data_IF_964359053729
#
_entry.id   IF_964359053729
#
_cell.length_a   1.000
_cell.length_b   1.000
_cell.length_c   1.000
_cell.angle_alpha   90.00
_cell.angle_beta   90.00
_cell.angle_gamma   90.00
#
_symmetry.space_group_name_H-M   'P 1'
#
loop_
_entity.id
_entity.type
_entity.pdbx_description
1 polymer ?
#
# COMPACT_ATOMS: atom_id res chain seq x y z
N UNK A 1 -0.46 -3.42 -15.14
CA UNK A 1 -0.24 -4.47 -13.83
C UNK A 1 -0.85 -3.90 -12.63
N UNK A 2 -2.41 -4.22 -12.63
CA UNK A 2 -2.72 -3.73 -11.43
C UNK A 2 -2.86 -4.23 -9.62
N UNK A 3 -2.26 -2.37 -9.16
CA UNK A 3 -2.02 -2.94 -7.64
C UNK A 3 -3.17 -3.02 -7.24
N UNK A 4 -3.70 -3.53 -6.00
CA UNK A 4 -4.81 -3.11 -4.98
C UNK A 4 -4.16 -3.44 -3.63
N UNK A 5 -4.60 -2.33 -2.69
CA UNK A 5 -4.62 -2.34 -1.06
C UNK A 5 -5.39 -2.73 -0.38
N UNK A 6 -4.80 -3.20 0.66
CA UNK A 6 -6.18 -3.96 1.75
C UNK A 6 -5.28 -3.81 2.92
N UNK A 7 -6.15 -2.92 3.82
CA UNK A 7 -5.83 -2.41 4.90
C UNK A 7 -6.63 -2.77 6.25
N UNK A 8 -6.19 -3.68 7.15
CA UNK A 8 -7.14 -3.98 8.36
C UNK A 8 -7.13 -3.02 9.21
N UNK A 9 -8.38 -2.95 10.00
CA UNK A 9 -8.61 -2.06 10.51
C UNK A 9 -7.64 -0.64 11.11
N UNK A 10 -7.36 0.10 10.17
CA UNK A 10 -6.60 1.05 10.72
C UNK A 10 -6.81 2.41 11.36
N UNK A 11 -6.10 2.63 12.31
CA UNK A 11 -6.12 3.27 13.38
C UNK A 11 -6.12 5.20 13.31
N UNK A 12 -5.13 5.43 12.45
CA UNK A 12 -4.40 6.82 12.77
C UNK A 12 -4.94 7.28 11.01
N UNK A 13 -5.78 8.38 11.22
CA UNK A 13 -6.15 9.15 9.54
C UNK A 13 -4.93 9.52 9.10
N UNK A 14 -3.55 9.53 9.79
CA UNK A 14 -2.41 10.21 9.04
C UNK A 14 -1.90 9.12 8.51
N UNK A 15 -2.21 7.92 9.05
CA UNK A 15 -1.41 6.75 8.05
C UNK A 15 -2.13 6.73 7.07
N UNK A 16 -3.47 6.54 6.80
CA UNK A 16 -4.23 6.35 5.91
C UNK A 16 -4.45 7.21 4.87
N UNK A 17 -4.30 8.81 5.10
CA UNK A 17 -3.76 9.92 4.46
C UNK A 17 -2.30 9.60 3.81
N UNK A 18 -1.24 9.26 4.13
CA UNK A 18 -0.14 8.72 3.46
C UNK A 18 -0.37 7.47 2.84
N UNK A 19 -0.86 6.92 2.87
CA UNK A 19 -1.20 5.19 2.22
C UNK A 19 -1.85 6.05 0.93
N UNK A 20 -2.74 6.89 1.10
CA UNK A 20 -3.62 7.48 0.16
C UNK A 20 -2.40 7.82 -1.02
N UNK A 21 -1.61 9.13 -0.36
CA UNK A 21 -0.50 9.46 -1.55
C UNK A 21 0.19 8.70 -1.99
N UNK A 22 0.69 7.44 -1.37
CA UNK A 22 1.46 6.36 -2.06
C UNK A 22 0.57 5.82 -3.28
N UNK A 23 -0.19 5.27 -2.76
CA UNK A 23 -1.18 4.61 -3.70
C UNK A 23 -1.55 5.46 -5.04
N UNK A 24 -1.57 6.78 -5.19
CA UNK A 24 -1.19 7.77 -5.78
C UNK A 24 -0.01 7.80 -6.22
N UNK A 25 0.86 8.27 -5.74
CA UNK A 25 2.09 8.26 -6.63
C UNK A 25 2.68 6.76 -7.16
N UNK A 26 2.28 6.16 -6.68
CA UNK A 26 2.47 4.45 -7.93
C UNK A 26 1.50 3.68 -8.59
N UNK A 27 0.54 4.45 -8.77
CA UNK A 27 -0.69 4.27 -9.30
C UNK A 27 -1.24 3.08 -8.98
N UNK A 28 -1.29 3.16 -7.83
CA UNK A 28 -2.61 1.74 -7.35
C UNK A 28 -4.25 2.07 -7.31
N UNK A 29 -4.96 1.17 -7.90
CA UNK A 29 -6.24 1.40 -8.62
C UNK A 29 -7.13 1.30 -7.36
N UNK A 30 -7.21 0.62 -6.20
CA UNK A 30 -8.20 0.69 -5.28
C UNK A 30 -7.39 0.71 -3.77
N UNK A 31 -7.85 0.77 -2.68
CA UNK A 31 -7.59 0.20 -1.06
C UNK A 31 -9.45 0.23 -0.83
N UNK A 32 -8.83 -0.97 -0.67
CA UNK A 32 -10.24 -1.61 0.93
C UNK A 32 -9.84 -1.56 2.23
N UNK A 33 -10.36 -1.08 2.98
CA UNK A 33 -10.15 -1.27 4.63
C UNK A 33 -11.11 -2.12 5.48
N UNK A 34 -10.98 -2.49 6.58
CA UNK A 34 -11.90 -2.82 7.19
C UNK A 34 -12.00 -2.11 8.62
N UNK A 35 -13.17 -2.30 9.16
CA UNK A 35 -13.06 -2.02 10.95
C UNK A 35 -13.67 -0.41 10.73
N UNK A 36 -14.19 -0.04 11.92
CA UNK A 36 -14.89 1.17 12.10
C UNK A 36 -13.91 2.33 12.84
N UNK A 37 -12.58 2.11 13.16
CA UNK A 37 -11.71 2.86 13.69
C UNK A 37 -11.12 4.21 12.17
N UNK A 38 -10.88 4.13 11.24
CA UNK A 38 -10.64 5.23 10.74
C UNK A 38 -11.74 6.07 10.05
N UNK A 39 -13.07 5.46 9.82
CA UNK A 39 -14.34 5.94 9.89
C UNK A 39 -14.57 6.77 10.61
N UNK A 40 -14.47 6.26 11.99
CA UNK A 40 -15.05 7.34 12.84
C UNK A 40 -13.96 8.98 13.29
N UNK A 41 -12.68 8.48 12.72
CA UNK A 41 -11.68 9.56 12.94
C UNK A 41 -11.10 10.26 11.13
N UNK A 42 -11.54 9.72 10.73
CA UNK A 42 -11.82 10.85 9.78
C UNK A 42 -12.73 11.93 9.40
N UNK A 43 -13.88 11.90 10.34
CA UNK A 43 -15.20 12.49 10.38
C UNK A 43 -14.25 13.79 10.82
N UNK A 44 -13.30 13.61 11.87
CA UNK A 44 -12.52 14.91 12.51
C UNK A 44 -11.11 15.69 11.38
N UNK A 45 -10.92 15.02 10.21
CA UNK A 45 -10.32 15.19 9.35
C UNK A 45 -10.63 16.21 8.37
N UNK A 46 -10.24 17.16 7.87
CA UNK A 46 -10.25 18.54 6.27
C UNK A 46 -8.90 17.83 5.62
N UNK A 47 -9.26 16.79 4.62
CA UNK A 47 -8.19 16.66 3.59
C UNK A 47 -7.74 18.01 2.64
N UNK A 48 -6.93 18.28 2.85
CA UNK A 48 -6.24 19.76 2.05
C UNK A 48 -5.36 19.81 0.79
N UNK A 49 -5.51 18.45 0.51
CA UNK A 49 -5.64 17.92 -1.18
C UNK A 49 -5.86 16.91 -1.88
N UNK A 50 -6.71 17.17 -2.56
CA UNK A 50 -7.14 16.30 -3.77
C UNK A 50 -6.91 14.88 -4.45
N UNK A 51 -5.15 14.25 -3.78
CA UNK A 51 -4.55 13.40 -4.66
C UNK A 51 -5.16 12.17 -4.87
N UNK A 52 -6.66 11.71 -3.60
CA UNK A 52 -7.37 10.48 -3.97
C UNK A 52 -8.65 10.36 -4.78
N UNK A 53 -8.70 11.49 -5.60
CA UNK A 53 -10.03 11.45 -6.42
C UNK A 53 -10.17 10.70 -7.30
N UNK A 54 -9.14 9.65 -7.85
CA UNK A 54 -8.86 8.49 -8.76
C UNK A 54 -8.71 7.32 -8.30
N UNK A 55 -8.45 7.04 -6.98
CA UNK A 55 -8.15 5.87 -6.04
C UNK A 55 -9.72 5.48 -5.82
N UNK A 56 -10.11 4.44 -5.84
CA UNK A 56 -11.24 3.90 -6.02
C UNK A 56 -10.93 3.30 -3.94
N UNK A 57 -11.79 4.24 -2.42
CA UNK A 57 -11.53 4.07 -1.65
C UNK A 57 -13.23 3.18 -1.26
N UNK A 58 -12.70 1.82 -0.21
CA UNK A 58 -14.18 1.22 -0.13
C UNK A 58 -13.41 0.57 1.36
N UNK A 59 -15.21 0.82 2.31
CA UNK A 59 -14.98 0.06 3.38
C UNK A 59 -15.61 -1.38 3.26
N UNK A 60 -14.87 -2.34 3.69
CA UNK A 60 -15.87 -3.88 3.26
C UNK A 60 -15.24 -4.96 5.06
N UNK A 61 -16.29 -5.36 5.05
CA UNK A 61 -16.77 -6.18 5.86
C UNK A 61 -15.90 -7.10 6.39
N UNK A 62 -15.44 -7.84 5.17
CA UNK A 62 -14.08 -8.96 5.37
C UNK A 62 -13.07 -8.61 4.11
N UNK A 63 -11.86 -8.26 4.69
CA UNK A 63 -10.93 -7.96 3.44
C UNK A 63 -10.65 -8.82 2.71
N UNK A 64 -11.02 -10.36 2.29
CA UNK A 64 -11.25 -11.10 1.40
C UNK A 64 -11.98 -11.43 0.78
N UNK A 65 -13.25 -11.48 1.46
CA UNK A 65 -14.38 -11.59 0.79
C UNK A 65 -14.77 -10.71 -0.46
N UNK A 66 -15.89 -11.16 -1.67
CA UNK A 66 -15.89 -11.19 -2.83
C UNK A 66 -14.44 -10.10 -3.50
N UNK A 67 -13.65 -10.96 -3.16
CA UNK A 67 -12.51 -11.26 -4.45
C UNK A 67 -12.91 -11.90 -5.73
N UNK A 68 -13.86 -11.17 -6.64
CA UNK A 68 -14.09 -11.91 -7.69
C UNK A 68 -13.23 -12.14 -8.56
N UNK A 69 -12.30 -11.34 -9.05
CA UNK A 69 -10.75 -11.81 -10.29
C UNK A 69 -9.98 -12.87 -9.34
N UNK A 70 -10.26 -14.08 -9.94
CA UNK A 70 -9.36 -15.35 -9.88
C UNK A 70 -8.14 -14.59 -10.04
N UNK A 71 -7.53 -13.83 -11.07
CA UNK A 71 -6.18 -13.42 -11.48
C UNK A 71 -6.00 -12.76 -10.61
N UNK A 72 -6.60 -12.31 -8.90
CA UNK A 72 -5.71 -11.41 -8.15
C UNK A 72 -4.95 -12.50 -7.18
N UNK A 73 -3.74 -12.34 -7.16
CA UNK A 73 -3.04 -12.48 -6.07
C UNK A 73 -3.09 -11.74 -5.15
N UNK A 74 -3.43 -12.92 -3.61
CA UNK A 74 -3.09 -12.13 -2.25
C UNK A 74 -1.61 -12.37 -1.89
N UNK A 75 -1.04 -10.94 -1.17
CA UNK A 75 0.25 -10.88 -0.26
C UNK A 75 -0.22 -10.37 0.77
N UNK A 76 -0.04 -10.89 2.11
CA UNK A 76 0.25 -10.40 3.04
C UNK A 76 1.53 -9.77 3.49
N UNK A 77 1.73 -8.97 3.65
CA UNK A 77 2.68 -8.15 4.33
C UNK A 77 2.72 -8.12 5.46
N UNK A 78 3.76 -8.70 6.67
CA UNK A 78 3.80 -9.38 7.88
C UNK A 78 4.87 -9.71 8.61
N UNK A 79 4.94 -9.24 9.59
CA UNK A 79 6.42 -9.65 10.06
C UNK A 79 6.31 -11.12 11.04
N UNK A 80 6.83 -12.20 10.09
CA UNK A 80 6.01 -13.89 10.78
C UNK A 80 7.07 -14.36 10.18
N UNK A 81 7.16 -15.81 10.91
CA UNK A 81 8.39 -16.88 10.38
C UNK A 81 7.44 -17.15 9.16
N UNK A 82 8.69 -17.55 8.31
CA UNK A 82 8.73 -18.08 6.76
C UNK A 82 7.92 -17.38 6.00
N UNK A 83 8.35 -15.73 6.35
CA UNK A 83 7.94 -15.04 5.31
C UNK A 83 8.97 -15.20 4.36
N UNK A 84 8.75 -14.43 2.76
CA UNK A 84 9.57 -14.10 1.51
C UNK A 84 10.29 -12.46 2.16
N UNK A 85 11.79 -12.29 2.62
CA UNK A 85 11.99 -11.04 2.74
C UNK A 85 11.69 -10.30 1.53
N UNK A 86 11.53 -9.46 1.52
CA UNK A 86 10.69 -8.01 0.09
C UNK A 86 11.78 -8.13 -0.40
N UNK A 87 13.62 -8.29 -0.55
CA UNK A 87 14.47 -7.98 -1.37
C UNK A 87 14.46 -9.23 -1.94
N UNK A 88 14.15 -10.38 -1.96
CA UNK A 88 14.01 -11.73 -2.80
C UNK A 88 12.62 -12.16 -3.32
N UNK A 89 11.65 -10.91 -3.06
CA UNK A 89 10.16 -11.45 -3.34
C UNK A 89 10.05 -10.97 -4.69
N UNK A 90 9.81 -11.87 -6.05
CA UNK A 90 8.69 -11.39 -6.71
C UNK A 90 7.74 -11.18 -7.04
N UNK A 91 7.44 -10.02 -7.41
CA UNK A 91 6.10 -8.90 -7.53
C UNK A 91 5.33 -10.19 -8.70
N UNK A 92 3.76 -10.52 -8.21
CA UNK A 92 2.52 -10.80 -8.87
C UNK A 92 2.54 -9.53 -10.02
N UNK A 93 2.20 -10.18 -11.43
CA UNK A 93 1.15 -8.58 -12.11
C UNK A 93 0.13 -8.47 -11.61
N UNK A 94 -0.61 -9.08 -11.11
CA UNK A 94 -1.96 -8.60 -10.44
C UNK A 94 -1.80 -8.88 -8.85
N UNK A 95 -1.89 -7.88 -8.17
CA UNK A 95 -1.52 -8.36 -6.72
C UNK A 95 -2.76 -7.10 -5.51
N UNK A 96 -2.99 -8.41 -4.45
CA UNK A 96 -3.61 -7.65 -3.62
C UNK A 96 -2.72 -7.55 -2.70
N UNK A 97 -1.90 -6.29 -1.47
CA UNK A 97 -1.04 -6.29 -0.92
C UNK A 97 -1.97 -6.37 0.25
N UNK A 98 -1.96 -6.75 1.56
CA UNK A 98 -2.77 -7.21 2.40
C UNK A 98 -2.04 -6.35 3.99
N UNK A 99 -2.21 -5.50 4.21
CA UNK A 99 -1.53 -5.07 5.38
C UNK A 99 -2.39 -5.17 7.01
N UNK A 100 -1.46 -5.37 8.02
CA UNK A 100 -2.64 -5.79 9.74
C UNK A 100 -2.64 -4.04 9.76
N UNK A 101 -3.61 -4.30 10.73
CA UNK A 101 -3.49 -2.98 12.03
C UNK A 101 -2.14 -2.51 12.41
N UNK A 102 -1.95 -0.70 12.71
CA UNK A 102 -0.42 -0.42 13.97
C UNK A 102 0.07 -1.23 14.84
N UNK A 103 -1.41 -2.11 15.77
CA UNK A 103 -1.48 -1.98 17.03
C UNK A 103 -1.54 -3.51 16.91
N UNK A 104 -1.39 -4.15 15.98
CA UNK A 104 -1.60 -5.80 16.06
C UNK A 104 -1.01 -6.34 15.07
N UNK A 105 -1.56 -7.67 14.26
CA UNK A 105 -0.91 -8.92 13.33
C UNK A 105 -2.09 -9.14 12.47
N UNK A 106 -1.61 -9.11 11.13
CA UNK A 106 -3.26 -10.07 10.40
C UNK A 106 -2.77 -11.24 11.02
N UNK A 107 -4.74 -11.63 11.44
CA UNK A 107 -4.97 -12.77 12.03
C UNK A 107 -4.70 -13.90 10.81
N UNK A 108 -3.92 -15.53 11.41
CA UNK A 108 -3.70 -16.15 10.81
C UNK A 108 -4.96 -16.96 9.63
N UNK A 109 -5.99 -17.03 9.97
CA UNK A 109 -7.19 -17.07 9.06
C UNK A 109 -7.15 -16.44 7.12
N UNK A 110 -5.99 -14.67 7.49
CA UNK A 110 -6.16 -14.33 6.38
C UNK A 110 -5.01 -14.78 5.74
N UNK A 111 -3.85 -14.84 6.98
CA UNK A 111 -2.26 -15.12 6.34
C UNK A 111 -2.92 -16.57 5.65
N UNK A 112 -3.29 -17.66 5.81
CA UNK A 112 -3.68 -19.20 5.13
C UNK A 112 -4.25 -18.69 4.12
N UNK A 113 -4.90 -17.95 3.75
CA UNK A 113 -6.00 -17.40 2.29
C UNK A 113 -4.96 -16.63 1.45
N UNK A 114 -3.57 -16.59 1.55
CA UNK A 114 -2.92 -15.57 0.59
C UNK A 114 -1.76 -16.61 0.26
N UNK A 115 -1.52 -16.32 -1.16
CA UNK A 115 -0.64 -17.34 -1.93
C UNK A 115 0.95 -16.79 -1.76
N UNK A 116 1.14 -15.68 -1.24
CA UNK A 116 2.12 -15.05 -0.74
C UNK A 116 2.51 -14.48 1.03
N UNK A 117 3.79 -14.54 1.74
CA UNK A 117 3.80 -13.98 2.80
C UNK A 117 4.70 -13.19 2.42
N UNK A 118 4.96 -12.13 2.74
CA UNK A 118 6.89 -11.16 2.43
C UNK A 118 6.78 -10.35 3.98
N UNK A 119 7.89 -9.83 3.81
CA UNK A 119 7.91 -8.98 5.45
C UNK A 119 9.28 -7.84 4.66
N UNK A 120 9.27 -6.93 5.15
CA UNK A 120 10.72 -5.89 5.35
C UNK A 120 11.43 -6.24 6.55
N UNK A 121 12.96 -6.94 6.10
CA UNK A 121 13.78 -7.32 6.81
C UNK A 121 14.76 -5.28 7.42
N UNK A 122 13.52 -5.55 8.84
CA UNK A 122 14.21 -4.16 9.30
C UNK A 122 14.87 -4.30 10.85
N UNK A 123 15.26 -3.37 11.75
CA UNK A 123 15.39 -3.85 12.93
C UNK A 123 14.36 -3.08 13.50
N UNK A 124 12.93 -3.85 14.04
CA UNK A 124 11.84 -3.80 14.40
C UNK A 124 10.48 -3.44 13.34
N UNK A 125 9.08 -3.28 14.01
CA UNK A 125 8.54 -3.04 13.41
C UNK A 125 8.38 -1.41 12.54
N UNK A 126 8.23 -1.25 11.72
CA UNK A 126 7.62 -0.01 10.50
C UNK A 126 6.68 0.45 10.92
N UNK A 127 6.67 1.80 10.49
CA UNK A 127 5.01 2.42 10.45
C UNK A 127 4.19 1.87 9.26
N UNK A 128 3.21 1.58 9.67
CA UNK A 128 2.14 0.83 8.58
C UNK A 128 2.52 2.13 7.35
N UNK A 129 2.13 3.26 7.26
CA UNK A 129 2.22 3.73 6.26
C UNK A 129 3.65 3.54 5.34
N UNK A 130 4.77 4.06 5.90
CA UNK A 130 6.29 3.54 5.66
C UNK A 130 6.34 2.53 4.87
N UNK A 131 5.55 1.04 5.34
CA UNK A 131 5.95 0.08 4.88
C UNK A 131 4.66 -0.37 3.66
N UNK A 132 3.82 0.02 3.41
CA UNK A 132 3.65 0.71 2.29
C UNK A 132 4.30 1.41 1.25
N UNK A 133 4.83 2.16 1.52
CA UNK A 133 5.86 2.97 0.75
C UNK A 133 7.25 2.09 0.19
N UNK A 134 7.34 1.37 0.97
CA UNK A 134 8.89 0.51 0.92
C UNK A 134 8.18 -0.49 0.15
N UNK A 135 7.03 -1.07 0.67
CA UNK A 135 6.51 -2.09 -0.31
C UNK A 135 6.93 -1.92 -1.90
N UNK A 136 5.52 -0.40 -2.01
CA UNK A 136 4.96 -0.45 -3.11
C UNK A 136 6.31 0.51 -4.26
N UNK A 137 7.61 0.97 -3.47
CA UNK A 137 8.52 0.89 -4.35
C UNK A 137 9.23 -0.36 -5.00
N UNK A 138 9.48 -0.84 -4.12
CA UNK A 138 10.34 -2.27 -4.06
C UNK A 138 10.18 -2.57 -5.79
N UNK A 139 8.62 -3.22 -5.39
CA UNK A 139 7.33 -3.35 -6.31
C UNK A 139 8.10 -2.65 -7.87
N UNK A 140 8.20 -1.15 -7.76
CA UNK A 140 7.78 -0.07 -8.83
C UNK A 140 9.40 -0.41 -9.39
N UNK A 141 10.64 -0.34 -8.54
CA UNK A 141 12.02 -0.51 -9.29
C UNK A 141 12.51 -2.21 -9.34
N UNK A 142 11.66 -2.99 -8.69
CA UNK A 142 11.63 -4.19 -9.73
C UNK A 142 10.69 -4.75 -11.28
N UNK A 143 9.09 -4.35 -11.15
CA UNK A 143 8.43 -4.35 -12.49
C UNK A 143 8.85 -3.26 -13.31
N UNK A 144 9.22 -2.37 -13.33
CA UNK A 144 8.79 -1.42 -14.03
C UNK A 144 10.46 -0.65 -14.89
N UNK A 145 10.33 -0.72 -15.91
CA UNK A 145 11.25 0.05 -16.59
C UNK A 145 10.44 1.40 -17.07
N UNK A 146 10.46 2.30 -15.94
CA UNK A 146 10.35 3.93 -15.84
C UNK A 146 11.44 4.27 -16.63
N UNK A 147 10.86 5.45 -17.34
CA UNK A 147 12.16 6.19 -18.29
C UNK A 147 12.31 7.02 -16.64
N UNK A 148 14.08 7.22 -16.47
CA UNK A 148 14.27 7.77 -15.14
C UNK A 148 15.02 9.40 -16.35
N UNK A 149 14.00 10.19 -16.65
CA UNK A 149 14.68 11.36 -17.39
C UNK A 149 14.18 12.82 -16.73
N UNK A 150 14.78 13.64 -16.94
CA UNK A 150 14.41 15.11 -16.84
C UNK A 150 12.68 15.15 -16.85
N UNK A 151 12.73 14.67 -17.84
CA UNK A 151 11.18 15.15 -18.08
C UNK A 151 9.92 14.30 -17.30
N UNK A 152 10.29 13.18 -16.46
CA UNK A 152 9.66 12.57 -15.25
C UNK A 152 9.79 13.46 -14.00
N UNK A 153 11.03 14.07 -13.50
CA UNK A 153 11.60 15.07 -12.93
C UNK A 153 10.41 16.02 -13.00
N UNK A 154 10.36 16.94 -14.00
CA UNK A 154 9.87 18.18 -14.45
C UNK A 154 8.44 18.04 -14.13
N UNK A 155 7.41 16.54 -14.68
CA UNK A 155 5.87 16.49 -14.73
C UNK A 155 5.76 15.82 -13.18
N UNK A 156 6.74 15.75 -12.30
CA UNK A 156 6.27 15.05 -11.01
C UNK A 156 6.51 16.07 -9.98
N UNK A 157 7.43 17.23 -9.94
CA UNK A 157 7.72 17.94 -9.48
C UNK A 157 6.55 19.72 -8.99
N UNK A 158 6.95 20.25 -7.53
CA UNK A 158 5.63 20.96 -7.87
C UNK A 158 6.50 22.13 -8.52
N UNK A 159 5.70 22.99 -8.64
CA UNK A 159 5.48 24.17 -9.78
C UNK A 159 6.70 25.29 -9.66
N UNK A 160 7.45 25.33 -8.18
CA UNK A 160 8.48 26.41 -7.95
C UNK A 160 9.64 25.58 -7.71
N UNK A 161 9.98 24.33 -7.65
CA UNK A 161 11.11 24.02 -7.93
C UNK A 161 12.02 24.29 -8.97
N UNK A 162 13.14 25.15 -8.74
CA UNK A 162 13.88 25.27 -9.39
C UNK A 162 15.16 24.86 -9.45
N UNK A 163 15.62 23.92 -8.28
CA UNK A 163 16.79 22.92 -8.05
C UNK A 163 17.62 22.25 -9.17
N UNK A 164 18.37 22.12 -9.16
CA UNK A 164 19.17 21.33 -9.93
C UNK A 164 20.12 20.09 -9.41
N UNK A 165 20.24 19.19 -9.65
CA UNK A 165 21.99 18.69 -9.01
C UNK A 165 22.99 19.04 -9.93
N UNK A 166 24.07 19.24 -9.56
CA UNK A 166 25.26 19.25 -9.62
C UNK A 166 25.73 18.49 -11.11
#
# INVERSE_FOLDING_TARGET
MPIHLAIINPKSPENMGSILRAAGCYQAQSIRYTGERYARAKAFQTDTKNVHLDIKVSHVDEIICKITDTKLTKVAVELVEGATPLPNFIHPENSLYIFGPEDGSIEQGIVDQCEHVVYIPTIGCMNLAATVNVLLYDRLAKTTQMPVDDKVIKNSRDTNNRTKAK
#
